data_IF_924655512190
#
_entry.id   IF_924655512190
#
_cell.length_a   1.000
_cell.length_b   1.000
_cell.length_c   1.000
_cell.angle_alpha   90.00
_cell.angle_beta   90.00
_cell.angle_gamma   90.00
#
_symmetry.space_group_name_H-M   'P 1'
#
loop_
_entity.id
_entity.type
_entity.pdbx_description
1 polymer ?
#
# COMPACT_ATOMS: atom_id res chain seq x y z
N UNK A 1 -4.10 -30.26 35.58
CA UNK A 1 -2.99 -28.70 35.68
C UNK A 1 -3.26 -27.74 34.32
N UNK A 2 -4.40 -26.62 34.37
CA UNK A 2 -4.34 -26.07 33.07
C UNK A 2 -3.87 -24.96 33.83
N UNK A 3 -2.18 -24.71 33.63
CA UNK A 3 -1.86 -23.58 34.11
C UNK A 3 -2.27 -22.37 32.77
N UNK A 4 -2.94 -21.66 33.42
CA UNK A 4 -2.60 -20.33 32.75
C UNK A 4 -1.79 -20.04 31.23
N UNK A 5 -2.49 -20.14 30.37
CA UNK A 5 -1.65 -19.70 28.83
C UNK A 5 -2.11 -18.54 28.79
N UNK A 6 -1.94 -17.15 29.71
CA UNK A 6 -2.52 -16.00 29.63
C UNK A 6 -1.77 -15.72 27.98
N UNK A 7 -3.10 -15.82 27.45
CA UNK A 7 -2.55 -15.25 26.04
C UNK A 7 -2.26 -13.76 26.52
N UNK A 8 -0.81 -13.51 25.80
CA UNK A 8 -0.46 -12.10 26.38
C UNK A 8 -0.55 -11.61 24.95
N UNK A 9 -1.82 -10.79 24.03
CA UNK A 9 -1.49 -9.88 22.69
C UNK A 9 -0.54 -9.53 22.44
N UNK A 10 0.14 -8.48 23.67
CA UNK A 10 1.05 -7.85 23.26
C UNK A 10 2.61 -8.63 22.93
N UNK A 11 2.72 -9.63 23.96
CA UNK A 11 3.99 -10.26 23.81
C UNK A 11 4.37 -11.11 22.15
N UNK A 12 3.34 -11.39 21.64
CA UNK A 12 2.97 -11.97 20.46
C UNK A 12 3.18 -10.63 18.97
N UNK A 13 2.43 -9.29 19.95
CA UNK A 13 2.37 -8.82 19.18
C UNK A 13 4.59 -7.95 18.71
N UNK A 14 4.83 -7.86 20.07
CA UNK A 14 6.28 -7.47 19.80
C UNK A 14 7.16 -8.88 19.18
N UNK A 15 6.75 -10.05 19.36
CA UNK A 15 7.71 -10.73 18.77
C UNK A 15 7.52 -10.53 17.20
N UNK A 16 6.28 -10.38 16.84
CA UNK A 16 6.62 -10.24 15.05
C UNK A 16 7.22 -8.15 14.84
N UNK A 17 7.14 -7.71 15.95
CA UNK A 17 7.92 -6.51 15.23
C UNK A 17 9.78 -6.88 15.19
N UNK A 18 10.04 -7.81 16.00
CA UNK A 18 10.92 -8.22 16.95
C UNK A 18 11.41 -9.22 15.43
N UNK A 19 10.73 -10.10 14.71
CA UNK A 19 10.93 -10.78 13.41
C UNK A 19 10.85 -9.80 12.57
N UNK A 20 10.14 -8.48 12.30
CA UNK A 20 10.11 -7.92 11.09
C UNK A 20 11.97 -7.03 11.09
N UNK A 21 11.83 -6.82 12.54
CA UNK A 21 13.57 -6.09 12.53
C UNK A 21 14.30 -6.79 12.07
N UNK A 22 14.66 -8.15 12.58
CA UNK A 22 15.88 -8.88 12.65
C UNK A 22 15.63 -8.94 11.12
N UNK A 23 14.73 -9.72 10.19
CA UNK A 23 14.63 -9.89 8.73
C UNK A 23 15.16 -8.44 7.64
N UNK A 24 14.67 -7.38 8.53
CA UNK A 24 15.10 -6.33 7.96
C UNK A 24 16.32 -5.36 8.24
N UNK A 25 16.97 -6.29 8.91
CA UNK A 25 18.69 -6.18 9.13
C UNK A 25 19.27 -7.13 8.73
N UNK A 26 18.91 -8.31 8.23
CA UNK A 26 19.39 -9.32 7.87
C UNK A 26 19.76 -8.97 6.26
N UNK A 27 18.83 -8.22 5.77
CA UNK A 27 18.53 -7.73 4.43
C UNK A 27 19.71 -6.56 3.95
N UNK A 28 19.67 -5.57 5.12
CA UNK A 28 20.58 -4.39 4.73
C UNK A 28 22.12 -4.98 5.23
N UNK A 29 22.44 -6.13 5.78
CA UNK A 29 23.16 -6.72 5.70
C UNK A 29 24.32 -7.65 4.93
N UNK A 30 23.06 -8.23 3.84
CA UNK A 30 23.43 -9.37 2.97
C UNK A 30 22.93 -7.89 1.44
N UNK A 31 22.69 -6.40 1.71
CA UNK A 31 23.17 -5.64 0.80
C UNK A 31 24.20 -5.06 0.93
N UNK A 32 24.90 -5.18 2.01
CA UNK A 32 26.13 -4.68 2.17
C UNK A 32 27.92 -5.70 2.04
N UNK A 33 27.38 -6.85 1.61
CA UNK A 33 28.03 -8.21 1.54
C UNK A 33 28.16 -8.08 -0.13
N UNK A 34 26.82 -7.24 -1.13
CA UNK A 34 27.64 -7.55 -2.13
C UNK A 34 28.66 -6.67 -2.80
N UNK A 35 29.47 -7.44 -3.42
CA UNK A 35 30.45 -7.17 -4.40
C UNK A 35 30.11 -6.71 -5.86
N UNK A 36 29.66 -5.87 -6.15
CA UNK A 36 29.05 -5.24 -7.35
C UNK A 36 30.02 -5.42 -8.16
N UNK A 37 29.92 -5.98 -9.38
CA UNK A 37 30.92 -5.88 -10.67
C UNK A 37 30.75 -4.93 -11.11
N UNK A 38 31.73 -4.78 -12.23
CA UNK A 38 31.97 -3.45 -12.92
C UNK A 38 30.24 -2.98 -13.95
N UNK A 39 29.59 -3.30 -13.78
CA UNK A 39 28.05 -2.87 -14.02
C UNK A 39 27.71 -0.97 -14.10
N UNK A 40 26.75 -1.00 -15.42
CA UNK A 40 26.16 0.44 -15.27
C UNK A 40 25.56 1.07 -13.75
N UNK A 41 25.58 1.70 -13.67
CA UNK A 41 24.86 2.53 -12.27
C UNK A 41 23.45 1.73 -12.17
N UNK A 42 22.76 2.17 -13.11
CA UNK A 42 20.84 2.06 -13.18
C UNK A 42 20.88 0.07 -13.33
N UNK A 43 21.96 -0.61 -13.87
CA UNK A 43 21.66 -1.76 -13.56
C UNK A 43 21.66 -2.38 -11.73
N UNK A 44 22.87 -1.90 -10.82
CA UNK A 44 23.00 -2.30 -9.69
C UNK A 44 21.68 -1.72 -9.09
N UNK A 45 20.99 -0.38 -9.55
CA UNK A 45 19.93 0.10 -8.83
C UNK A 45 18.62 -0.63 -9.24
N UNK A 46 18.42 -1.37 -10.61
CA UNK A 46 17.44 -2.26 -10.60
C UNK A 46 17.56 -3.83 -9.95
N UNK A 47 18.76 -4.26 -9.68
CA UNK A 47 19.13 -5.38 -9.21
C UNK A 47 18.81 -5.09 -7.36
N UNK A 48 19.19 -4.33 -7.17
CA UNK A 48 18.78 -3.77 -5.71
C UNK A 48 17.28 -3.48 -5.52
N UNK A 49 17.10 -2.74 -6.31
CA UNK A 49 15.40 -3.07 -5.93
C UNK A 49 14.69 -4.46 -6.15
N UNK A 50 15.00 -5.23 -7.03
CA UNK A 50 14.74 -6.50 -7.21
C UNK A 50 15.22 -7.52 -6.02
N UNK A 51 15.82 -7.65 -5.17
CA UNK A 51 16.07 -8.04 -4.44
C UNK A 51 15.44 -7.57 -3.01
N UNK A 52 14.85 -6.16 -2.81
CA UNK A 52 14.08 -5.45 -1.72
C UNK A 52 13.03 -5.89 -1.95
N UNK A 53 11.93 -5.98 -3.17
CA UNK A 53 11.00 -6.81 -3.36
C UNK A 53 10.98 -8.34 -3.06
N UNK A 54 11.65 -8.95 -3.35
CA UNK A 54 11.80 -10.22 -3.15
C UNK A 54 11.59 -10.29 -1.40
N UNK A 55 11.95 -9.44 -1.13
CA UNK A 55 12.50 -9.86 0.27
C UNK A 55 11.39 -8.82 1.55
N UNK A 56 10.71 -7.74 0.63
CA UNK A 56 9.24 -7.37 1.22
C UNK A 56 7.91 -8.26 0.98
N UNK A 57 7.85 -8.85 -0.61
CA UNK A 57 6.70 -10.51 -0.29
C UNK A 57 7.26 -11.47 0.61
N UNK A 58 8.40 -11.93 0.95
CA UNK A 58 8.56 -12.63 1.77
C UNK A 58 8.62 -12.09 3.56
N UNK A 59 8.73 -11.14 3.65
CA UNK A 59 8.38 -10.26 5.16
C UNK A 59 6.89 -10.57 5.42
N UNK A 60 5.98 -9.67 4.30
CA UNK A 60 4.66 -9.12 4.49
C UNK A 60 3.77 -10.96 4.27
N UNK A 61 4.49 -12.13 3.97
CA UNK A 61 4.27 -13.26 4.18
C UNK A 61 4.08 -13.76 5.18
N UNK A 62 5.46 -14.03 5.94
CA UNK A 62 5.93 -14.15 7.55
C UNK A 62 5.25 -13.29 8.45
N UNK A 63 4.73 -12.11 8.39
CA UNK A 63 4.09 -11.29 9.17
C UNK A 63 2.40 -11.85 9.47
N UNK A 64 2.36 -11.98 8.11
CA UNK A 64 0.20 -12.36 7.89
C UNK A 64 0.42 -13.94 8.83
N UNK A 65 1.43 -14.96 8.15
CA UNK A 65 1.25 -16.39 9.27
C UNK A 65 1.75 -16.07 10.36
N UNK A 66 2.46 -15.48 10.84
CA UNK A 66 2.60 -14.97 12.28
C UNK A 66 1.54 -15.06 12.56
N UNK A 67 0.66 -13.61 12.34
CA UNK A 67 -0.48 -13.25 12.71
C UNK A 67 -1.78 -14.33 12.45
N UNK A 68 -1.52 -15.19 12.01
CA UNK A 68 -2.51 -16.16 11.66
C UNK A 68 -1.88 -17.74 12.65
N UNK A 69 -1.07 -17.63 13.12
CA UNK A 69 -0.45 -18.46 14.68
C UNK A 69 -0.27 -17.79 15.60
N UNK A 70 -0.86 -16.59 16.10
CA UNK A 70 -0.86 -16.18 17.12
C UNK A 70 -2.91 -16.07 17.02
N UNK A 71 -3.53 -16.40 16.28
CA UNK A 71 -4.91 -16.54 16.04
C UNK A 71 -5.54 -14.95 15.74
N UNK A 72 -4.76 -14.41 15.63
CA UNK A 72 -5.75 -12.75 14.85
C UNK A 72 -5.92 -12.70 13.42
N UNK A 73 -7.00 -14.04 13.32
CA UNK A 73 -8.26 -14.46 12.59
C UNK A 73 -8.70 -13.21 12.89
N UNK A 74 -9.88 -12.30 11.76
CA UNK A 74 -10.85 -11.76 12.50
C UNK A 74 -10.32 -10.18 13.41
N UNK A 75 -9.11 -10.16 13.45
CA UNK A 75 -8.83 -8.93 13.82
C UNK A 75 -8.19 -7.76 12.83
N UNK A 76 -9.06 -7.09 11.94
CA UNK A 76 -9.20 -5.79 10.77
C UNK A 76 -8.38 -5.01 11.34
N UNK A 77 -8.51 -4.03 12.84
CA UNK A 77 -7.39 -2.91 13.16
C UNK A 77 -5.85 -3.63 13.44
N UNK A 78 -5.75 -4.62 13.53
CA UNK A 78 -4.29 -5.63 13.63
C UNK A 78 -3.68 -5.44 12.77
N UNK A 79 -4.31 -5.59 11.21
CA UNK A 79 -4.14 -6.01 9.82
C UNK A 79 -3.51 -4.63 9.39
N UNK A 80 -4.62 -3.43 9.41
CA UNK A 80 -4.45 -2.30 8.97
C UNK A 80 -3.17 -1.41 10.10
N UNK A 81 -2.96 -1.76 11.41
CA UNK A 81 -1.78 -1.05 12.19
C UNK A 81 -0.28 -2.03 11.43
N UNK A 82 -0.33 -3.41 10.62
CA UNK A 82 1.41 -3.37 10.12
C UNK A 82 0.97 -2.95 8.60
N UNK A 83 -0.08 -2.70 7.85
CA UNK A 83 -0.63 -2.42 7.06
C UNK A 83 0.14 -0.94 7.04
N UNK A 84 -0.20 -0.19 7.54
CA UNK A 84 0.07 1.10 7.30
C UNK A 84 0.80 1.94 8.41
N UNK A 85 1.01 1.76 9.72
CA UNK A 85 1.71 1.93 10.50
C UNK A 85 3.02 1.71 10.57
N UNK A 86 3.48 0.21 10.20
CA UNK A 86 4.57 -0.49 10.09
C UNK A 86 5.59 0.13 9.10
N UNK A 87 5.13 0.50 7.93
CA UNK A 87 5.84 0.98 7.09
C UNK A 87 6.01 3.02 7.07
N UNK A 88 4.90 3.06 8.03
CA UNK A 88 5.42 4.65 8.75
C UNK A 88 6.17 4.90 9.81
N UNK A 89 6.14 3.80 10.78
CA UNK A 89 6.72 3.84 11.55
C UNK A 89 8.73 4.05 10.94
N UNK A 90 9.21 3.68 9.74
CA UNK A 90 10.03 3.19 9.35
C UNK A 90 10.27 4.71 8.42
N UNK A 91 9.59 5.33 7.59
CA UNK A 91 9.51 6.04 7.22
C UNK A 91 9.97 7.82 8.45
N UNK A 92 9.55 7.57 9.81
CA UNK A 92 9.79 8.51 10.61
C UNK A 92 10.89 7.89 11.09
N UNK A 93 11.79 6.90 11.25
CA UNK A 93 13.03 6.50 11.82
C UNK A 93 13.51 6.99 11.03
N UNK A 94 13.83 7.02 9.88
CA UNK A 94 14.34 7.27 8.60
C UNK A 94 14.88 8.55 9.04
N UNK A 95 13.95 9.41 8.49
CA UNK A 95 13.44 11.18 8.62
C UNK A 95 13.65 11.89 9.52
N UNK A 96 14.04 11.31 11.10
CA UNK A 96 14.18 11.31 11.98
C UNK A 96 16.14 10.66 11.87
N UNK A 97 16.13 10.05 11.72
CA UNK A 97 18.22 10.02 11.50
C UNK A 97 18.64 10.84 10.45
N UNK A 98 18.00 10.84 9.38
CA UNK A 98 18.18 12.36 8.79
C UNK A 98 18.02 13.01 9.20
N UNK A 99 17.12 14.15 9.74
CA UNK A 99 17.10 14.88 10.60
C UNK A 99 18.60 15.56 11.78
N UNK A 100 18.77 14.25 12.26
CA UNK A 100 19.82 14.43 13.04
C UNK A 100 21.55 14.48 12.82
N UNK A 101 21.60 14.52 11.83
CA UNK A 101 22.56 14.50 10.70
C UNK A 101 23.61 13.16 11.57
N UNK A 102 22.90 11.82 11.49
CA UNK A 102 23.97 10.82 12.10
C UNK A 102 24.27 10.23 10.74
N UNK A 103 23.76 10.84 9.49
CA UNK A 103 24.34 10.63 8.25
C UNK A 103 24.30 11.23 7.32
N UNK A 104 25.51 11.94 7.42
CA UNK A 104 25.75 13.14 6.59
C UNK A 104 26.39 11.99 4.82
N UNK A 105 26.42 11.00 5.63
CA UNK A 105 26.69 10.02 4.24
C UNK A 105 25.82 8.85 3.66
N UNK A 106 24.63 9.13 4.36
CA UNK A 106 23.70 8.56 3.79
C UNK A 106 23.14 9.52 2.78
N UNK A 107 22.85 10.94 3.00
CA UNK A 107 22.28 11.55 2.23
C UNK A 107 22.89 12.19 0.61
N UNK A 108 24.63 11.51 1.11
CA UNK A 108 25.80 11.76 -0.15
C UNK A 108 25.76 10.96 -0.79
N UNK A 109 25.41 9.07 -0.21
CA UNK A 109 25.43 8.28 -0.93
C UNK A 109 24.27 7.53 -1.65
N UNK A 110 24.12 6.42 -2.43
CA UNK A 110 22.94 5.97 -3.46
C UNK A 110 21.81 5.67 -2.79
N UNK A 111 21.99 5.32 -1.71
CA UNK A 111 21.11 4.61 -0.79
C UNK A 111 20.04 5.86 -0.35
N UNK A 112 20.35 7.20 0.18
CA UNK A 112 19.61 8.48 0.35
C UNK A 112 19.22 9.03 -0.99
N UNK A 113 19.45 8.60 -2.08
CA UNK A 113 18.74 9.01 -3.21
C UNK A 113 17.54 8.05 -3.46
N UNK A 114 18.17 6.98 -3.11
CA UNK A 114 17.31 5.93 -3.24
C UNK A 114 16.17 5.23 -2.79
N UNK A 115 16.13 5.88 -1.24
CA UNK A 115 15.34 6.02 -0.03
C UNK A 115 14.28 6.98 -0.89
N UNK A 116 14.65 8.68 -0.95
CA UNK A 116 13.82 9.32 -1.61
C UNK A 116 12.72 8.94 -2.16
N UNK A 117 13.34 8.21 -4.19
CA UNK A 117 12.83 8.13 -4.75
C UNK A 117 12.11 7.03 -4.80
N UNK A 118 12.11 5.79 -3.87
CA UNK A 118 11.39 5.00 -3.50
C UNK A 118 10.51 4.44 -2.76
N UNK A 119 10.54 5.32 -1.45
CA UNK A 119 9.66 4.50 -0.03
C UNK A 119 8.41 4.48 -0.93
N UNK A 120 7.76 5.74 -1.03
CA UNK A 120 6.59 5.75 -1.18
C UNK A 120 5.93 4.39 -2.39
N UNK A 121 6.97 4.16 -3.19
CA UNK A 121 6.50 2.77 -4.28
C UNK A 121 6.62 1.35 -3.04
N UNK A 122 7.94 1.47 -1.95
CA UNK A 122 7.71 0.30 -1.71
C UNK A 122 6.69 0.43 -0.67
N UNK A 123 6.37 1.65 0.39
CA UNK A 123 5.18 1.40 0.79
C UNK A 123 3.73 0.92 -0.10
N UNK A 124 3.55 1.36 -1.07
CA UNK A 124 2.67 0.93 -1.71
C UNK A 124 2.43 -0.41 -2.06
N UNK A 125 3.59 -1.11 -2.16
CA UNK A 125 4.13 -2.42 -2.70
C UNK A 125 3.78 -2.76 -1.51
N UNK A 126 4.47 -2.94 -0.26
CA UNK A 126 4.12 -3.64 1.06
C UNK A 126 2.78 -3.63 1.86
N UNK A 127 1.82 -2.53 1.28
CA UNK A 127 0.58 -2.30 1.76
C UNK A 127 0.23 -3.41 0.87
N UNK A 128 -0.13 -3.39 -0.29
CA UNK A 128 -0.81 -4.24 -1.53
C UNK A 128 -0.25 -5.86 -1.12
N UNK A 129 0.65 -6.14 -1.01
CA UNK A 129 0.91 -7.53 -0.18
C UNK A 129 0.22 -8.19 0.89
N UNK A 130 0.50 -6.67 2.12
CA UNK A 130 0.04 -7.20 3.38
C UNK A 130 -1.66 -7.46 3.63
N UNK A 131 -2.40 -6.54 2.60
CA UNK A 131 -3.74 -6.31 2.46
C UNK A 131 -3.88 -8.33 1.58
N UNK A 132 -3.05 -8.27 0.32
CA UNK A 132 -3.79 -9.53 0.08
C UNK A 132 -3.25 -10.63 0.72
N UNK A 133 -2.20 -11.00 1.18
CA UNK A 133 -1.69 -11.74 2.16
C UNK A 133 -2.83 -12.75 3.55
N UNK A 134 -3.15 -11.15 3.76
CA UNK A 134 -4.35 -11.12 4.62
C UNK A 134 -5.65 -11.78 4.67
N UNK A 135 -5.96 -11.26 3.30
CA UNK A 135 -7.03 -11.78 2.84
C UNK A 135 -7.13 -13.22 2.67
N UNK A 136 -6.04 -13.80 1.54
CA UNK A 136 -5.74 -15.64 1.34
C UNK A 136 -5.58 -16.36 3.02
N UNK A 137 -5.16 -15.55 3.81
CA UNK A 137 -4.33 -16.63 5.05
C UNK A 137 -5.21 -16.43 5.97
N UNK A 138 -5.60 -15.22 6.54
CA UNK A 138 -6.47 -14.57 7.97
C UNK A 138 -7.97 -14.62 7.11
N UNK A 139 -8.40 -13.94 6.84
CA UNK A 139 -9.70 -14.42 5.79
C UNK A 139 -10.27 -15.25 5.00
N UNK A 140 -9.81 -15.81 4.73
CA UNK A 140 -10.05 -17.11 3.55
C UNK A 140 -11.38 -17.53 3.03
N UNK A 141 -12.69 -17.09 4.43
CA UNK A 141 -14.27 -17.18 4.16
C UNK A 141 -14.83 -16.47 3.85
N UNK A 142 -14.52 -15.54 3.01
CA UNK A 142 -15.03 -14.09 3.04
C UNK A 142 -15.22 -15.07 1.62
N UNK A 143 -16.69 -14.86 1.47
CA UNK A 143 -17.60 -15.34 0.18
C UNK A 143 -17.72 -13.81 -0.28
N UNK A 144 -17.49 -14.08 -1.58
CA UNK A 144 -18.06 -13.22 -2.87
C UNK A 144 -19.66 -13.23 -3.03
N UNK A 145 -20.64 -12.18 -2.58
CA UNK A 145 -21.97 -12.10 -2.42
C UNK A 145 -22.67 -12.34 -3.50
N UNK A 146 -22.11 -12.26 -4.61
CA UNK A 146 -22.59 -12.07 -6.16
C UNK A 146 -21.65 -12.77 -7.19
N UNK A 147 -22.10 -13.59 -8.34
CA UNK A 147 -21.04 -14.02 -9.36
C UNK A 147 -21.30 -12.13 -10.27
N UNK A 148 -20.66 -11.78 -10.63
CA UNK A 148 -20.22 -10.31 -11.37
C UNK A 148 -21.30 -10.83 -13.12
N UNK A 149 -21.78 -9.89 -14.05
CA UNK A 149 -22.21 -9.60 -15.12
C UNK A 149 -21.39 -9.26 -16.34
N UNK A 150 -20.86 -9.43 -17.29
CA UNK A 150 -19.98 -9.00 -18.33
C UNK A 150 -20.10 -7.53 -18.42
N UNK A 151 -21.56 -7.36 -18.49
CA UNK A 151 -22.05 -6.10 -18.86
C UNK A 151 -21.63 -4.90 -17.50
N UNK A 152 -21.49 -5.64 -16.45
CA UNK A 152 -21.55 -4.96 -15.00
C UNK A 152 -19.75 -4.34 -15.26
N UNK A 153 -19.76 -5.09 -15.66
CA UNK A 153 -17.53 -4.98 -15.63
C UNK A 153 -17.66 -3.73 -16.61
N UNK A 154 -18.20 -3.22 -17.83
CA UNK A 154 -18.11 -2.18 -18.29
C UNK A 154 -18.48 -0.91 -17.39
N UNK A 155 -19.83 -1.18 -16.56
CA UNK A 155 -20.20 -0.35 -15.93
C UNK A 155 -19.22 0.18 -14.92
N UNK A 156 -18.51 -0.30 -13.89
CA UNK A 156 -17.26 -0.60 -13.42
C UNK A 156 -16.13 0.23 -14.14
N UNK A 157 -15.97 0.10 -15.34
CA UNK A 157 -14.89 1.00 -16.19
C UNK A 157 -15.33 2.20 -16.40
N UNK A 158 -16.55 2.18 -16.75
CA UNK A 158 -17.16 3.40 -16.97
C UNK A 158 -16.93 3.99 -15.68
N UNK A 159 -16.91 3.66 -14.40
CA UNK A 159 -17.62 4.76 -13.23
C UNK A 159 -15.64 4.84 -13.12
N UNK A 160 -14.71 3.45 -12.96
CA UNK A 160 -13.26 3.90 -12.21
C UNK A 160 -12.75 5.24 -13.79
N UNK A 161 -13.18 5.07 -14.79
CA UNK A 161 -12.74 5.88 -15.92
C UNK A 161 -13.35 7.39 -15.44
N UNK A 162 -14.26 7.30 -14.71
CA UNK A 162 -14.62 8.88 -14.23
C UNK A 162 -13.70 9.29 -12.73
N UNK A 163 -13.75 8.48 -12.23
CA UNK A 163 -12.88 8.94 -11.02
C UNK A 163 -11.63 8.87 -11.03
N UNK A 164 -11.21 8.31 -11.92
CA UNK A 164 -9.53 8.43 -12.48
C UNK A 164 -9.47 9.82 -13.58
N UNK A 165 -10.26 10.68 -14.43
CA UNK A 165 -10.83 11.61 -14.81
C UNK A 165 -10.87 12.83 -13.70
N UNK A 166 -11.73 12.59 -12.76
CA UNK A 166 -11.60 13.32 -11.48
C UNK A 166 -10.71 13.26 -10.76
N UNK A 167 -9.85 12.66 -10.54
CA UNK A 167 -8.51 12.71 -9.76
C UNK A 167 -7.35 13.25 -10.67
N UNK A 168 -7.50 13.00 -11.67
CA UNK A 168 -6.27 14.01 -12.56
C UNK A 168 -6.50 15.53 -12.75
N UNK A 169 -7.97 15.74 -12.75
CA UNK A 169 -8.67 17.34 -12.99
C UNK A 169 -7.86 17.86 -11.45
N UNK A 170 -8.54 17.12 -10.16
CA UNK A 170 -7.75 17.69 -8.95
C UNK A 170 -6.74 17.98 -8.55
N UNK A 171 -5.63 17.07 -8.94
CA UNK A 171 -3.99 16.83 -9.21
C UNK A 171 -3.83 17.92 -9.75
N UNK A 172 -4.38 18.40 -11.03
CA UNK A 172 -3.77 19.17 -12.33
C UNK A 172 -4.23 21.02 -11.21
N UNK A 173 -5.34 20.81 -10.51
CA UNK A 173 -5.55 21.96 -10.02
C UNK A 173 -4.74 22.33 -9.13
N UNK A 174 -4.59 21.61 -8.38
CA UNK A 174 -3.66 21.34 -6.64
C UNK A 174 -2.40 21.83 -7.71
N UNK A 175 -2.16 21.24 -8.63
CA UNK A 175 -0.70 20.96 -9.06
C UNK A 175 -0.28 22.73 -9.27
N UNK A 176 -1.45 23.58 -10.21
CA UNK A 176 -1.03 24.80 -10.81
C UNK A 176 -1.39 25.83 -9.39
N UNK A 177 -2.16 25.43 -8.61
CA UNK A 177 -2.52 26.41 -7.18
C UNK A 177 -0.91 26.29 -6.40
N UNK A 178 -0.15 25.52 -6.37
CA UNK A 178 1.15 25.51 -5.52
C UNK A 178 1.88 25.30 -6.69
N UNK A 179 1.98 25.47 -7.32
CA UNK A 179 3.11 25.79 -8.51
C UNK A 179 4.05 26.93 -8.28
N UNK A 180 3.85 27.57 -7.32
CA UNK A 180 4.36 29.24 -7.08
C UNK A 180 5.21 28.68 -6.00
N UNK A 181 5.50 27.61 -5.82
CA UNK A 181 6.70 27.15 -4.55
C UNK A 181 7.34 26.26 -4.98
N UNK A 182 6.83 25.64 -5.67
CA UNK A 182 8.02 24.09 -6.41
C UNK A 182 8.64 25.09 -7.78
N UNK A 183 9.67 25.09 -7.38
CA UNK A 183 11.20 25.18 -7.84
C UNK A 183 11.09 24.10 -8.53
N UNK A 184 11.37 23.78 -9.70
CA UNK A 184 11.55 22.49 -10.25
C UNK A 184 12.60 21.90 -10.21
N UNK A 185 12.73 20.91 -8.60
CA UNK A 185 13.59 19.85 -9.06
C UNK A 185 13.43 19.08 -10.13
N UNK A 186 14.29 18.78 -11.30
CA UNK A 186 14.56 17.31 -11.73
C UNK A 186 13.70 16.62 -11.50
N UNK A 187 12.71 16.13 -11.67
CA UNK A 187 12.06 14.77 -11.06
C UNK A 187 12.80 13.40 -11.61
N UNK A 188 13.87 12.81 -11.62
CA UNK A 188 14.58 11.95 -11.87
C UNK A 188 13.70 11.16 -12.21
N UNK A 189 13.50 10.56 -13.29
CA UNK A 189 12.37 9.33 -13.43
C UNK A 189 12.53 8.02 -13.12
N UNK A 190 11.57 7.58 -11.95
CA UNK A 190 12.20 6.15 -11.59
C UNK A 190 12.81 5.36 -12.44
N UNK A 191 13.68 4.17 -12.11
CA UNK A 191 14.29 3.17 -12.58
C UNK A 191 13.48 2.38 -14.25
N UNK A 192 13.60 2.40 -15.00
CA UNK A 192 12.88 1.74 -15.66
C UNK A 192 12.05 -0.23 -14.87
N UNK A 193 12.80 -0.70 -14.27
CA UNK A 193 12.26 -2.14 -14.01
C UNK A 193 11.12 -1.64 -12.33
N UNK A 194 11.29 -0.45 -11.67
CA UNK A 194 10.28 0.14 -11.06
C UNK A 194 9.27 0.63 -11.95
N UNK A 195 8.81 1.44 -12.97
CA UNK A 195 7.31 1.50 -13.37
C UNK A 195 6.75 0.58 -14.14
N UNK A 196 7.06 -0.28 -14.38
CA UNK A 196 6.82 -1.25 -14.93
C UNK A 196 6.22 -2.06 -13.59
N UNK A 197 6.58 -2.47 -12.48
CA UNK A 197 6.13 -3.25 -11.31
C UNK A 197 5.06 -2.44 -11.01
N UNK A 198 5.35 -1.15 -10.22
CA UNK A 198 4.28 -0.24 -9.71
C UNK A 198 3.13 -0.26 -10.83
N UNK A 199 2.68 0.11 -12.29
CA UNK A 199 2.08 -0.50 -13.35
C UNK A 199 1.25 -1.71 -12.93
N UNK A 200 2.47 -2.68 -12.80
CA UNK A 200 1.57 -4.12 -13.22
C UNK A 200 0.57 -4.17 -11.40
N UNK A 201 1.55 -4.06 -10.29
CA UNK A 201 0.72 -3.65 -9.03
C UNK A 201 -1.05 -2.64 -9.12
N UNK A 202 -0.23 -1.85 -9.82
CA UNK A 202 -1.31 -0.91 -9.63
C UNK A 202 -2.59 -1.17 -10.38
N UNK A 203 -2.64 -1.90 -11.63
CA UNK A 203 -3.58 -2.38 -12.38
C UNK A 203 -3.91 -3.85 -12.07
N UNK A 204 -3.32 -4.22 -10.77
CA UNK A 204 -3.62 -6.12 -10.44
C UNK A 204 -4.08 -6.07 -9.21
N UNK A 205 -2.67 -6.37 -8.51
CA UNK A 205 -2.72 -6.80 -7.55
C UNK A 205 -3.37 -5.23 -6.34
N UNK A 206 -2.97 -4.28 -6.38
CA UNK A 206 -3.57 -3.47 -5.50
C UNK A 206 -5.16 -3.61 -5.45
N UNK A 207 -5.71 -2.82 -6.66
CA UNK A 207 -7.29 -2.86 -7.05
C UNK A 207 -7.54 -4.34 -6.34
N UNK A 208 -7.16 -5.40 -6.44
CA UNK A 208 -8.10 -6.16 -5.88
C UNK A 208 -7.99 -6.63 -4.49
N UNK A 209 -6.29 -6.60 -3.96
CA UNK A 209 -6.13 -6.45 -2.67
C UNK A 209 -6.45 -5.38 -1.62
N UNK A 210 -6.81 -4.58 -1.95
CA UNK A 210 -7.44 -3.17 -1.29
C UNK A 210 -9.19 -3.12 -1.68
N UNK A 211 -9.62 -3.67 -2.38
CA UNK A 211 -11.60 -4.02 -2.74
C UNK A 211 -11.98 -5.00 -1.66
N UNK A 212 -10.85 -6.04 -1.42
CA UNK A 212 -11.35 -7.35 -1.25
C UNK A 212 -11.47 -6.91 0.43
N UNK A 213 -10.10 -6.14 0.97
CA UNK A 213 -9.72 -5.70 2.36
C UNK A 213 -11.01 -4.97 2.73
N UNK A 214 -11.12 -3.60 1.93
CA UNK A 214 -11.81 -2.59 2.33
C UNK A 214 -13.74 -2.59 2.24
N UNK A 215 -14.05 -3.72 1.60
CA UNK A 215 -15.12 -3.75 0.87
C UNK A 215 -15.54 -5.17 1.46
N UNK A 216 -14.75 -6.86 1.42
CA UNK A 216 -15.34 -7.76 1.62
C UNK A 216 -15.13 -8.26 3.05
N UNK A 217 -13.88 -7.22 4.18
CA UNK A 217 -13.19 -8.05 5.51
C UNK A 217 -13.65 -6.57 5.97
N UNK A 218 -13.74 -5.56 5.58
CA UNK A 218 -13.62 -4.50 6.66
C UNK A 218 -14.66 -3.78 7.12
N UNK A 219 -14.96 -3.37 5.84
CA UNK A 219 -16.67 -2.65 6.20
C UNK A 219 -17.69 -3.92 6.39
N UNK A 220 -17.85 -4.70 6.53
CA UNK A 220 -18.82 -5.91 7.11
C UNK A 220 -18.51 -5.80 8.74
N UNK A 221 -17.16 -6.02 9.28
CA UNK A 221 -16.38 -5.62 10.14
C UNK A 221 -17.08 -4.75 11.29
N UNK A 222 -16.77 -3.24 10.51
CA UNK A 222 -17.26 -2.16 10.99
C UNK A 222 -18.55 -2.21 11.13
N UNK A 223 -19.53 -2.82 10.30
CA UNK A 223 -20.83 -2.94 9.96
C UNK A 223 -21.46 -3.11 11.77
N UNK A 224 -21.00 -4.23 12.32
CA UNK A 224 -21.41 -4.60 13.22
C UNK A 224 -21.77 -3.95 14.48
N UNK A 225 -20.65 -3.01 14.30
CA UNK A 225 -20.78 -1.47 15.22
C UNK A 225 -20.81 -0.89 15.17
N UNK A 226 -21.26 0.11 13.74
CA UNK A 226 -21.94 1.04 13.42
C UNK A 226 -22.73 1.00 12.17
N UNK A 227 -23.35 1.41 11.97
CA UNK A 227 -24.48 2.03 11.44
C UNK A 227 -24.43 1.60 9.67
N UNK A 228 -25.17 0.95 8.53
CA UNK A 228 -24.17 0.63 7.45
C UNK A 228 -23.78 2.16 6.66
N UNK A 229 -24.48 3.02 6.93
CA UNK A 229 -23.58 4.55 5.89
C UNK A 229 -22.59 4.92 6.65
N UNK A 230 -22.82 4.88 8.03
CA UNK A 230 -21.60 5.18 8.71
C UNK A 230 -20.14 4.32 8.40
N UNK A 231 -20.28 2.90 8.29
CA UNK A 231 -19.38 2.60 8.11
C UNK A 231 -18.75 2.51 7.06
N UNK A 232 -19.29 2.89 6.04
CA UNK A 232 -18.98 3.12 4.52
C UNK A 232 -17.89 4.69 4.43
N UNK A 233 -18.68 6.00 5.39
CA UNK A 233 -18.06 6.82 5.40
C UNK A 233 -16.49 6.50 6.04
N UNK A 234 -16.45 5.87 7.29
CA UNK A 234 -15.43 5.60 7.69
C UNK A 234 -14.50 4.75 7.28
N UNK A 235 -15.39 3.89 6.83
CA UNK A 235 -14.11 3.08 5.49
C UNK A 235 -13.28 3.96 4.63
N UNK A 236 -14.40 4.39 3.77
CA UNK A 236 -13.87 5.32 3.04
C UNK A 236 -13.08 6.65 3.40
N UNK A 237 -13.03 6.99 4.85
CA UNK A 237 -12.08 8.29 5.04
C UNK A 237 -11.12 7.68 5.72
N UNK A 238 -10.80 6.44 6.08
CA UNK A 238 -9.61 5.46 6.37
C UNK A 238 -9.19 5.48 5.15
N UNK A 239 -9.06 4.67 3.91
CA UNK A 239 -9.15 4.43 2.89
C UNK A 239 -8.13 6.01 2.10
N UNK A 240 -8.75 6.86 2.27
CA UNK A 240 -8.37 8.13 2.12
C UNK A 240 -6.78 8.59 2.79
N UNK A 241 -7.05 8.61 3.84
CA UNK A 241 -5.88 8.87 4.93
C UNK A 241 -4.57 8.19 4.90
N UNK A 242 -4.96 6.54 4.95
CA UNK A 242 -4.08 6.15 4.48
C UNK A 242 -3.17 6.54 3.28
N UNK A 243 -3.53 6.82 2.28
CA UNK A 243 -2.89 7.09 1.32
C UNK A 243 -1.65 8.20 1.15
N UNK A 244 -1.75 8.86 2.27
CA UNK A 244 -0.80 9.95 3.54
C UNK A 244 -0.47 10.95 2.19
N UNK A 245 -1.26 11.47 0.96
CA UNK A 245 -1.38 11.95 0.34
C UNK A 245 -2.05 13.35 0.05
N UNK A 246 -1.89 14.46 0.57
CA UNK A 246 -2.65 15.68 1.18
C UNK A 246 -3.62 16.25 0.13
N UNK A 247 -3.06 16.30 -1.03
CA UNK A 247 -3.82 16.73 -2.49
C UNK A 247 -4.63 15.98 -2.92
N UNK A 248 -4.64 14.50 -2.57
CA UNK A 248 -5.45 12.95 -2.78
C UNK A 248 -6.37 12.75 -2.01
N UNK A 249 -6.18 13.10 -0.95
CA UNK A 249 -7.29 13.06 0.31
C UNK A 249 -8.99 12.79 -0.06
N UNK A 250 -8.98 14.08 -1.01
CA UNK A 250 -10.91 14.35 -0.81
C UNK A 250 -11.23 13.64 -2.18
N UNK A 251 -10.25 13.07 -3.23
CA UNK A 251 -10.51 12.05 -4.22
C UNK A 251 -10.46 10.85 -3.89
N UNK A 252 -9.76 10.30 -3.34
CA UNK A 252 -9.61 9.28 -2.61
C UNK A 252 -10.63 8.55 -1.56
N UNK A 253 -10.97 9.90 -1.39
CA UNK A 253 -12.49 9.18 -0.32
C UNK A 253 -13.70 9.60 -1.17
N UNK A 254 -13.69 10.45 -1.91
CA UNK A 254 -15.17 10.35 -3.12
C UNK A 254 -14.85 8.82 -3.93
N UNK A 255 -13.54 8.08 -4.16
CA UNK A 255 -13.26 6.99 -4.90
C UNK A 255 -13.70 6.23 -3.81
N UNK A 256 -13.08 5.91 -2.81
CA UNK A 256 -13.52 5.31 -1.65
C UNK A 256 -15.34 5.21 -1.06
N UNK A 257 -16.18 5.89 -1.21
CA UNK A 257 -17.16 5.97 -1.22
C UNK A 257 -18.03 5.48 -2.58
N UNK A 258 -17.68 5.68 -3.82
CA UNK A 258 -17.94 5.27 -5.15
C UNK A 258 -17.63 3.68 -5.33
N UNK A 259 -16.63 3.03 -5.21
CA UNK A 259 -16.09 1.93 -5.27
C UNK A 259 -17.13 0.63 -4.13
N UNK A 260 -16.98 1.85 -2.81
CA UNK A 260 -18.19 1.01 -1.81
C UNK A 260 -19.45 0.80 -2.36
N UNK A 261 -19.81 1.80 -3.27
CA UNK A 261 -21.29 1.38 -3.56
C UNK A 261 -21.51 0.71 -5.14
N UNK A 262 -20.52 0.82 -5.96
CA UNK A 262 -20.17 -0.31 -6.67
C UNK A 262 -19.99 -1.52 -6.79
N UNK A 263 -19.31 -1.86 -5.02
CA UNK A 263 -19.02 -2.78 -4.54
C UNK A 263 -20.17 -3.70 -4.01
N UNK A 264 -21.21 -2.91 -3.88
CA UNK A 264 -22.46 -3.64 -3.20
C UNK A 264 -23.56 -4.01 -4.13
N UNK A 265 -23.67 -3.43 -5.35
CA UNK A 265 -24.64 -2.87 -6.40
C UNK A 265 -24.06 -4.01 -7.55
N UNK A 266 -22.99 -4.50 -7.85
CA UNK A 266 -22.31 -5.37 -8.75
C UNK A 266 -21.20 -6.34 -8.26
N UNK A 267 -20.94 -6.13 -6.94
CA UNK A 267 -19.77 -7.55 -6.42
C UNK A 267 -18.46 -7.02 -6.44
N UNK A 268 -17.43 -7.35 -6.29
CA UNK A 268 -15.83 -7.41 -5.89
C UNK A 268 -15.46 -7.27 -7.24
N UNK A 269 -15.16 -8.04 -8.27
CA UNK A 269 -14.54 -8.11 -9.88
C UNK A 269 -15.12 -6.26 -10.23
N UNK A 270 -16.35 -5.93 -10.12
CA UNK A 270 -16.48 -4.48 -11.04
C UNK A 270 -16.25 -3.73 -9.99
N UNK A 271 -15.98 -3.58 -8.60
CA UNK A 271 -15.41 -1.99 -8.17
C UNK A 271 -13.91 -2.91 -8.49
N UNK A 272 -13.21 -3.57 -8.23
CA UNK A 272 -11.87 -3.69 -8.46
C UNK A 272 -11.53 -3.42 -9.83
N UNK A 273 -12.50 -3.70 -10.91
CA UNK A 273 -12.09 -3.03 -12.44
C UNK A 273 -12.32 -1.73 -12.23
N UNK A 274 -13.50 -0.99 -11.86
CA UNK A 274 -13.63 0.40 -11.18
C UNK A 274 -11.74 1.11 -10.79
N UNK A 275 -11.56 0.49 -10.04
CA UNK A 275 -10.49 0.76 -9.04
C UNK A 275 -8.77 1.12 -10.01
N UNK A 276 -9.03 -0.30 -10.44
CA UNK A 276 -7.73 -0.17 -11.60
C UNK A 276 -7.74 0.37 -12.75
N UNK A 277 -8.95 1.09 -13.28
CA UNK A 277 -9.04 1.78 -14.61
C UNK A 277 -8.46 3.42 -14.18
N UNK A 278 -9.10 3.25 -12.48
CA UNK A 278 -8.77 4.57 -11.87
C UNK A 278 -7.71 4.82 -11.87
N UNK A 279 -6.80 3.72 -11.58
CA UNK A 279 -5.68 3.84 -10.89
C UNK A 279 -4.83 4.15 -12.42
N UNK A 280 -5.13 3.51 -13.02
CA UNK A 280 -4.47 3.92 -14.79
C UNK A 280 -4.29 5.26 -15.15
N UNK A 281 -5.72 5.64 -15.10
CA UNK A 281 -5.81 6.88 -15.58
C UNK A 281 -4.96 8.11 -14.48
N UNK A 282 -4.94 7.85 -13.58
CA UNK A 282 -4.15 8.57 -12.48
C UNK A 282 -2.69 8.55 -12.82
N UNK A 283 -2.45 7.29 -13.24
CA UNK A 283 -0.78 6.63 -13.58
C UNK A 283 -0.66 7.84 -14.87
N UNK A 284 -1.19 7.12 -15.41
CA UNK A 284 -0.99 8.24 -16.86
C UNK A 284 -0.70 9.57 -16.88
N UNK A 285 -1.55 10.61 -16.25
CA UNK A 285 -2.04 11.87 -16.32
C UNK A 285 -1.03 12.47 -14.89
N UNK A 286 -0.62 11.49 -13.53
CA UNK A 286 0.09 11.97 -12.84
C UNK A 286 0.60 11.53 -11.95
N UNK A 287 1.36 10.34 -12.79
CA UNK A 287 2.78 9.49 -12.16
C UNK A 287 3.86 10.45 -11.96
N UNK A 288 3.92 11.75 -12.21
CA UNK A 288 5.23 12.62 -12.20
C UNK A 288 4.60 13.17 -10.54
N UNK A 289 3.28 13.40 -10.20
CA UNK A 289 3.03 13.93 -8.84
C UNK A 289 3.10 13.05 -7.72
N UNK A 290 3.32 11.18 -8.65
CA UNK A 290 3.64 10.27 -7.47
C UNK A 290 4.86 10.12 -7.01
N UNK A 291 5.53 10.55 -7.02
CA UNK A 291 7.47 10.96 -6.81
C UNK A 291 7.83 12.20 -6.88
#
# INVERSE_FOLDING_TARGET
MKILQRNQPGLRTALALVIFILVSGLLLLVLSLINWPEISMDTKVNWLFAIILVFLLLVAMLVVLSLRFWSYQNKTTIVLVFTYGLPLLVVLIIQVMLSLGISADISKNIYGNLWRMTWQVLYYIWQSMLLLFSGLFLFPHVQEKTPFKKNELITGMLVGLGMGLLGAYFCSVGANLFAGQAQTQLIQPPPGLLYWIVLFFSLTITPYAVEYFYRAILEPDWKQRFPRFSSVILTAGLFAIVQMRVLLIPVAFAAGLVFSLVYRRYGLWVSVAAHALSNLILFIVAWYLVF
#
